data_IF_225608970777
#
_entry.id   IF_225608970777
#
_cell.length_a   1.000
_cell.length_b   1.000
_cell.length_c   1.000
_cell.angle_alpha   90.00
_cell.angle_beta   90.00
_cell.angle_gamma   90.00
#
_symmetry.space_group_name_H-M   'P 1'
#
loop_
_entity.id
_entity.type
_entity.pdbx_description
1 polymer ?
#
# COMPACT_ATOMS: atom_id res chain seq x y z
N UNK A 1 -6.97 -5.78 -19.72
CA UNK A 1 -7.13 -4.48 -18.97
C UNK A 1 -7.05 -4.93 -17.09
N UNK A 2 -8.18 -5.20 -16.63
CA UNK A 2 -8.03 -6.10 -15.21
C UNK A 2 -7.31 -7.35 -15.07
N UNK A 3 -7.94 -7.86 -16.05
CA UNK A 3 -7.16 -9.78 -16.00
C UNK A 3 -6.01 -9.68 -16.01
N UNK A 4 -5.15 -9.04 -17.12
CA UNK A 4 -4.14 -8.95 -16.90
C UNK A 4 -2.96 -8.56 -15.75
N UNK A 5 -3.45 -7.37 -15.00
CA UNK A 5 -3.08 -6.86 -13.47
C UNK A 5 -3.59 -7.70 -12.81
N UNK A 6 -4.81 -8.32 -12.68
CA UNK A 6 -4.86 -10.06 -11.80
C UNK A 6 -3.76 -10.79 -11.68
N UNK A 7 -3.27 -11.28 -13.07
CA UNK A 7 -2.48 -12.55 -13.42
C UNK A 7 -0.98 -12.21 -12.64
N UNK A 8 -0.91 -10.37 -12.79
CA UNK A 8 0.82 -9.68 -12.65
C UNK A 8 0.15 -9.84 -11.04
N UNK A 9 -0.75 -9.65 -10.40
CA UNK A 9 -1.01 -9.72 -8.71
C UNK A 9 -0.47 -10.82 -7.99
N UNK A 10 -0.75 -12.03 -8.71
CA UNK A 10 -0.70 -13.20 -8.69
C UNK A 10 0.75 -14.09 -8.53
N UNK A 11 1.43 -13.16 -9.75
CA UNK A 11 3.30 -13.65 -9.78
C UNK A 11 3.51 -13.28 -8.84
N UNK A 12 3.65 -11.55 -8.02
CA UNK A 12 3.80 -10.78 -7.13
C UNK A 12 3.86 -11.72 -6.18
N UNK A 13 2.79 -11.93 -5.82
CA UNK A 13 2.41 -12.69 -4.06
C UNK A 13 3.31 -13.78 -4.41
N UNK A 14 2.96 -14.96 -5.47
CA UNK A 14 4.35 -16.26 -5.81
C UNK A 14 5.68 -15.89 -5.34
N UNK A 15 6.10 -14.61 -6.13
CA UNK A 15 7.55 -14.10 -6.10
C UNK A 15 8.16 -13.58 -4.66
N UNK A 16 6.85 -12.65 -3.99
CA UNK A 16 7.41 -12.00 -2.66
C UNK A 16 7.17 -13.60 -2.04
N UNK A 17 6.35 -14.62 -1.57
CA UNK A 17 6.46 -15.38 -0.92
C UNK A 17 7.81 -16.47 -1.10
N UNK A 18 8.00 -16.77 -2.25
CA UNK A 18 9.08 -17.21 -2.14
C UNK A 18 10.58 -16.84 -1.58
N UNK A 19 10.51 -15.51 -1.72
CA UNK A 19 11.94 -14.21 -1.52
C UNK A 19 11.68 -14.31 0.13
N UNK A 20 10.41 -14.27 0.54
CA UNK A 20 10.33 -14.19 2.07
C UNK A 20 10.29 -15.54 2.47
N UNK A 21 10.37 -16.71 2.12
CA UNK A 21 10.59 -18.15 2.52
C UNK A 21 12.15 -18.07 2.58
N UNK A 22 12.28 -18.02 1.74
CA UNK A 22 13.93 -17.92 1.96
C UNK A 22 14.75 -17.29 2.49
N UNK A 23 13.98 -16.55 2.63
CA UNK A 23 15.02 -15.00 3.21
C UNK A 23 14.71 -15.88 4.96
N UNK A 24 13.51 -16.27 5.65
CA UNK A 24 13.17 -16.53 6.63
C UNK A 24 14.27 -18.12 6.93
N UNK A 25 14.23 -18.59 5.78
CA UNK A 25 15.36 -19.93 5.88
C UNK A 25 16.65 -20.28 5.94
N UNK A 26 17.04 -18.55 6.23
CA UNK A 26 18.55 -18.25 5.95
C UNK A 26 19.16 -18.85 4.88
N UNK A 27 18.52 -19.28 3.62
CA UNK A 27 19.69 -19.52 2.06
C UNK A 27 20.15 -18.94 1.76
N UNK A 28 21.82 -19.40 1.20
CA UNK A 28 22.56 -18.38 1.06
C UNK A 28 22.55 -18.17 -0.26
N UNK A 29 21.95 -19.03 -0.95
CA UNK A 29 22.30 -19.11 -2.42
C UNK A 29 20.65 -18.37 -3.09
N UNK A 30 19.99 -17.65 -2.85
CA UNK A 30 18.75 -17.06 -3.10
C UNK A 30 19.54 -16.00 -4.35
N UNK A 31 18.31 -15.59 -5.29
CA UNK A 31 18.80 -14.47 -5.88
C UNK A 31 17.57 -13.92 -6.55
N UNK A 32 17.06 -12.67 -5.97
CA UNK A 32 15.92 -12.09 -6.03
C UNK A 32 15.67 -11.53 -7.51
N UNK A 33 15.94 -11.34 -8.33
CA UNK A 33 16.21 -11.09 -9.63
C UNK A 33 15.49 -12.67 -10.83
N UNK A 34 16.82 -13.63 -9.79
CA UNK A 34 16.24 -14.58 -10.94
C UNK A 34 14.74 -15.14 -10.70
N UNK A 35 14.41 -15.56 -9.38
CA UNK A 35 13.21 -15.89 -8.63
C UNK A 35 12.26 -14.72 -9.56
N UNK A 36 11.98 -13.49 -9.58
CA UNK A 36 11.21 -12.95 -10.37
C UNK A 36 10.97 -12.95 -11.60
N UNK A 37 12.56 -13.33 -12.52
CA UNK A 37 12.50 -13.57 -13.94
C UNK A 37 11.97 -14.71 -14.29
N UNK A 38 11.96 -15.61 -13.61
CA UNK A 38 11.71 -17.22 -13.48
C UNK A 38 9.97 -17.80 -13.23
N UNK A 39 9.54 -16.46 -12.21
CA UNK A 39 8.11 -16.43 -12.25
C UNK A 39 7.19 -15.72 -13.12
N UNK A 40 7.82 -14.98 -13.93
CA UNK A 40 7.27 -14.09 -15.47
C UNK A 40 7.55 -15.21 -15.99
N UNK A 41 8.39 -15.47 -16.75
CA UNK A 41 8.99 -16.30 -17.63
C UNK A 41 7.79 -17.70 -17.54
N UNK A 42 7.09 -18.41 -16.52
CA UNK A 42 6.12 -19.21 -16.20
C UNK A 42 5.17 -18.39 -17.36
N UNK A 43 4.24 -17.60 -16.94
CA UNK A 43 3.20 -16.69 -17.99
C UNK A 43 3.51 -16.16 -18.99
N UNK A 44 4.77 -15.99 -19.88
CA UNK A 44 4.87 -15.20 -20.72
C UNK A 44 4.25 -15.02 -21.76
N UNK A 45 3.54 -15.67 -22.54
CA UNK A 45 2.68 -15.99 -23.20
C UNK A 45 0.74 -15.27 -22.64
N UNK A 46 1.12 -14.73 -21.48
CA UNK A 46 -0.51 -14.54 -20.80
C UNK A 46 -0.32 -13.28 -20.01
N UNK A 47 0.87 -13.03 -19.76
CA UNK A 47 1.30 -11.13 -18.86
C UNK A 47 1.86 -10.59 -20.16
N UNK A 48 0.89 -9.32 -19.87
CA UNK A 48 1.56 -8.05 -21.09
C UNK A 48 2.25 -7.25 -20.30
N UNK A 49 2.23 -6.75 -18.88
CA UNK A 49 2.37 -5.67 -18.21
C UNK A 49 3.46 -6.05 -16.89
N UNK A 50 4.79 -6.33 -17.61
CA UNK A 50 5.68 -7.25 -16.76
C UNK A 50 6.30 -5.97 -16.13
N UNK A 51 6.23 -4.51 -16.31
CA UNK A 51 7.14 -3.20 -15.43
C UNK A 51 6.32 -2.86 -14.30
N UNK A 52 4.22 -3.54 -14.46
CA UNK A 52 3.54 -3.47 -13.17
C UNK A 52 3.97 -4.41 -11.98
N UNK A 53 3.77 -5.77 -12.76
CA UNK A 53 5.00 -6.89 -11.53
C UNK A 53 5.77 -6.34 -10.96
N UNK A 54 7.08 -5.82 -11.87
CA UNK A 54 8.02 -5.71 -10.92
C UNK A 54 8.15 -4.66 -10.21
N UNK A 55 7.73 -3.74 -10.75
CA UNK A 55 7.19 -2.41 -9.68
C UNK A 55 6.56 -2.68 -8.22
N UNK A 56 6.23 -3.58 -8.04
CA UNK A 56 4.99 -4.43 -7.54
C UNK A 56 5.67 -4.85 -6.38
N UNK A 57 6.28 -5.94 -7.26
CA UNK A 57 7.29 -6.23 -6.35
C UNK A 57 8.57 -5.62 -5.61
N UNK A 58 9.23 -4.83 -6.32
CA UNK A 58 10.34 -4.42 -5.70
C UNK A 58 10.10 -3.21 -5.04
N UNK A 59 8.94 -2.44 -4.99
CA UNK A 59 8.18 -1.47 -4.46
C UNK A 59 7.86 -1.95 -2.59
N UNK A 60 7.14 -3.76 -2.85
CA UNK A 60 6.88 -4.05 -1.72
C UNK A 60 8.26 -4.23 -1.05
N UNK A 61 9.17 -5.13 -1.51
CA UNK A 61 10.56 -5.19 -0.78
C UNK A 61 10.89 -3.83 -0.32
N UNK A 62 11.35 -2.77 -0.56
CA UNK A 62 11.92 -1.29 -1.09
C UNK A 62 11.34 -1.18 0.27
N UNK A 63 9.85 -1.20 0.61
CA UNK A 63 9.30 -0.41 1.83
C UNK A 63 8.51 -1.49 3.04
N UNK A 64 9.01 -2.43 2.90
CA UNK A 64 8.84 -3.61 3.62
C UNK A 64 8.45 -2.73 5.09
N UNK A 65 9.05 -2.79 5.71
CA UNK A 65 9.97 -1.94 7.20
C UNK A 65 8.43 -0.95 7.64
N UNK A 66 8.45 -0.24 6.30
CA UNK A 66 7.07 1.42 6.72
C UNK A 66 6.11 0.53 6.04
N UNK A 67 5.75 -0.72 5.41
CA UNK A 67 4.28 -1.30 5.29
C UNK A 67 3.85 -1.67 6.48
N UNK A 68 4.99 -2.73 7.11
CA UNK A 68 4.81 -3.12 8.18
C UNK A 68 4.28 -2.36 9.45
N UNK A 69 5.07 -1.35 10.04
CA UNK A 69 4.29 -0.27 10.89
C UNK A 69 3.44 0.14 10.88
N UNK A 70 2.87 0.44 8.85
CA UNK A 70 1.62 0.78 9.07
C UNK A 70 0.37 0.32 9.57
N UNK A 71 0.60 -1.28 9.02
CA UNK A 71 -0.13 -2.68 9.03
C UNK A 71 -0.13 -2.61 10.14
N UNK A 72 0.81 -2.55 11.54
CA UNK A 72 0.90 -3.25 12.97
C UNK A 72 0.16 -1.74 13.77
N UNK A 73 -0.59 -0.73 12.76
CA UNK A 73 -1.06 0.31 13.55
C UNK A 73 -2.63 0.24 13.72
N UNK A 74 -3.13 -1.14 12.35
CA UNK A 74 -4.42 -1.27 12.38
C UNK A 74 -4.68 -2.41 12.65
N UNK A 75 -3.58 -3.85 12.41
CA UNK A 75 -4.10 -4.92 13.18
C UNK A 75 -3.38 -5.25 14.30
N UNK A 76 -4.64 -4.24 15.27
CA UNK A 76 -3.93 -4.31 16.44
C UNK A 76 -4.57 -5.68 17.38
N UNK A 77 -4.79 -6.20 16.80
CA UNK A 77 -5.02 -7.80 17.78
C UNK A 77 -4.04 -8.86 17.50
N UNK A 78 -2.69 -8.85 16.71
CA UNK A 78 -2.01 -9.57 16.42
C UNK A 78 -0.50 -8.44 16.31
N UNK A 79 0.60 -9.39 16.60
CA UNK A 79 1.47 -9.34 16.35
C UNK A 79 2.09 -9.24 14.64
N UNK A 80 2.49 -8.84 13.44
CA UNK A 80 2.98 -9.00 11.81
C UNK A 80 3.30 -9.84 12.13
N UNK A 81 4.07 -10.29 13.32
CA UNK A 81 4.97 -11.71 13.04
C UNK A 81 3.79 -12.76 13.29
N UNK A 82 2.82 -12.34 13.64
CA UNK A 82 1.95 -13.90 13.97
C UNK A 82 0.83 -13.95 12.83
N UNK A 83 0.73 -12.91 12.09
CA UNK A 83 0.02 -13.02 10.69
C UNK A 83 0.64 -13.87 9.92
N UNK A 84 -0.19 -15.18 9.39
CA UNK A 84 -0.19 -15.78 8.28
C UNK A 84 0.71 -15.17 6.60
N UNK A 85 1.96 -15.62 6.91
CA UNK A 85 2.82 -15.40 5.85
C UNK A 85 1.98 -14.87 4.22
N UNK A 86 1.19 -15.50 3.98
CA UNK A 86 0.32 -15.30 2.72
C UNK A 86 -0.70 -14.14 3.04
N UNK A 87 -1.41 -13.77 4.14
CA UNK A 87 -2.09 -12.57 4.64
C UNK A 87 -1.05 -11.27 4.71
N UNK A 88 -0.03 -11.54 5.85
CA UNK A 88 0.83 -10.61 5.46
C UNK A 88 1.63 -10.21 4.35
N UNK A 89 1.73 -10.80 3.31
CA UNK A 89 2.36 -10.20 1.88
C UNK A 89 0.79 -9.45 1.33
N UNK A 90 -0.33 -10.13 1.27
CA UNK A 90 -1.30 -9.70 0.77
C UNK A 90 -1.64 -8.23 1.26
N UNK A 91 -1.45 -8.10 2.44
CA UNK A 91 -1.81 -7.07 3.32
C UNK A 91 -0.81 -5.90 3.02
N UNK A 92 0.81 -6.32 2.65
CA UNK A 92 1.84 -5.38 2.23
C UNK A 92 1.33 -5.09 0.70
N UNK A 93 1.52 -5.66 0.00
CA UNK A 93 1.13 -5.64 -1.45
C UNK A 93 -0.27 -4.83 -2.01
N UNK A 94 -1.22 -4.80 -0.98
CA UNK A 94 -2.59 -4.08 -0.78
C UNK A 94 -2.49 -2.74 -0.87
N UNK A 95 -1.59 -2.47 0.58
CA UNK A 95 -1.20 -1.28 0.91
C UNK A 95 -0.31 -0.43 -0.31
N UNK A 96 0.64 -1.21 -0.60
CA UNK A 96 1.89 -0.55 -1.48
C UNK A 96 0.80 0.16 -2.59
N UNK A 97 0.23 -0.59 -3.26
CA UNK A 97 -0.58 0.28 -4.44
C UNK A 97 -1.29 0.89 -3.77
N UNK A 98 -2.36 0.85 -2.59
CA UNK A 98 -2.84 1.99 -2.13
C UNK A 98 -2.30 3.38 -2.35
N UNK A 99 -0.83 3.09 -1.74
CA UNK A 99 -0.12 4.29 -2.02
C UNK A 99 0.71 4.59 -3.25
N UNK A 100 0.68 3.88 -3.92
CA UNK A 100 1.84 4.36 -4.95
C UNK A 100 0.75 4.13 -6.35
N UNK A 101 -0.12 3.47 -6.77
CA UNK A 101 -1.14 3.68 -7.72
C UNK A 101 -2.15 3.83 -7.77
N UNK A 102 -2.39 5.74 -7.99
CA UNK A 102 -2.97 6.39 -8.28
C UNK A 102 -3.91 6.11 -9.18
N UNK A 103 -3.83 5.44 -10.71
CA UNK A 103 -4.56 5.07 -11.49
C UNK A 103 -5.39 4.04 -11.37
N UNK A 104 -5.37 3.65 -10.08
CA UNK A 104 -6.15 2.30 -9.63
C UNK A 104 -7.14 2.59 -8.56
N UNK A 105 -8.60 2.64 -8.65
CA UNK A 105 -9.50 3.25 -7.72
C UNK A 105 -8.82 2.22 -6.50
N UNK A 106 -8.94 2.96 -5.20
CA UNK A 106 -8.55 2.22 -4.06
C UNK A 106 -10.26 1.17 -3.47
N UNK A 107 -11.14 0.78 -3.85
CA UNK A 107 -11.72 0.03 -3.71
C UNK A 107 -11.36 -1.16 -4.89
N UNK A 108 -11.11 -0.99 -5.97
CA UNK A 108 -10.32 -2.08 -6.67
C UNK A 108 -9.15 -2.41 -6.45
N UNK A 109 -8.26 -1.56 -5.69
CA UNK A 109 -7.20 -2.31 -4.88
C UNK A 109 -7.51 -3.21 -3.77
N UNK A 110 -8.60 -2.89 -3.12
CA UNK A 110 -8.85 -3.46 -2.13
C UNK A 110 -9.75 -5.29 -2.34
N UNK A 111 -10.67 -4.65 -3.16
CA UNK A 111 -11.31 -5.83 -4.00
C UNK A 111 -9.90 -7.44 -4.87
N UNK A 112 -9.18 -6.76 -5.47
CA UNK A 112 -7.92 -7.56 -5.57
C UNK A 112 -7.30 -8.22 -4.23
N UNK A 113 -6.58 -7.96 -3.50
CA UNK A 113 -6.05 -8.37 -2.35
C UNK A 113 -7.31 -9.02 -1.68
N UNK A 114 -8.39 -9.00 -1.68
CA UNK A 114 -9.28 -9.71 -0.85
C UNK A 114 -9.80 -11.31 -1.96
N UNK A 115 -9.78 -10.98 -3.37
CA UNK A 115 -9.58 -11.90 -4.17
C UNK A 115 -8.31 -13.02 -4.20
N UNK A 116 -7.32 -12.51 -4.05
CA UNK A 116 -6.16 -13.52 -3.90
C UNK A 116 -6.28 -14.03 -2.76
N UNK A 117 -6.46 -13.00 -1.57
CA UNK A 117 -6.97 -14.07 0.09
C UNK A 117 -7.86 -15.09 -0.33
N UNK A 118 -8.91 -14.96 -0.86
CA UNK A 118 -9.35 -15.95 -1.13
C UNK A 118 -8.89 -17.45 -1.96
N UNK A 119 -7.94 -17.07 -2.64
CA UNK A 119 -7.70 -18.16 -3.75
C UNK A 119 -6.09 -18.79 -2.97
N UNK A 120 -5.61 -18.08 -1.90
CA UNK A 120 -4.17 -18.31 -0.83
C UNK A 120 -4.26 -18.67 0.16
N UNK A 121 -5.05 -17.48 0.69
CA UNK A 121 -5.15 -17.69 2.46
C UNK A 121 -6.34 -18.67 3.01
N UNK A 122 -6.50 -18.54 4.13
CA UNK A 122 -7.27 -19.44 5.09
C UNK A 122 -8.85 -18.80 4.82
N UNK A 123 -9.80 -19.65 5.70
CA UNK A 123 -11.36 -19.54 6.04
C UNK A 123 -11.31 -17.55 5.91
N UNK A 124 -10.53 -17.47 6.83
CA UNK A 124 -10.88 -16.29 7.68
C UNK A 124 -9.88 -14.86 7.14
N UNK A 125 -9.01 -14.89 6.01
CA UNK A 125 -8.15 -14.29 5.34
C UNK A 125 -8.87 -13.29 4.77
N UNK A 126 -9.33 -13.41 3.97
CA UNK A 126 -10.77 -12.28 2.68
C UNK A 126 -11.38 -11.70 4.00
N UNK A 127 -11.96 -11.68 5.02
CA UNK A 127 -12.53 -11.02 5.56
C UNK A 127 -11.62 -10.22 6.66
N UNK A 128 -10.28 -11.04 7.34
CA UNK A 128 -9.56 -9.92 7.87
C UNK A 128 -8.43 -9.54 6.76
N UNK A 129 -8.37 -9.18 5.61
CA UNK A 129 -7.74 -8.58 4.79
C UNK A 129 -8.68 -7.48 4.31
N UNK A 130 -10.08 -7.53 4.07
CA UNK A 130 -10.45 -6.58 3.62
C UNK A 130 -10.81 -5.65 4.99
N UNK A 131 -11.06 -5.76 6.16
CA UNK A 131 -11.16 -4.82 7.51
C UNK A 131 -9.87 -4.36 8.07
N UNK A 132 -8.49 -4.42 7.68
CA UNK A 132 -7.61 -3.75 7.64
C UNK A 132 -6.93 -2.85 6.50
N UNK A 133 -7.29 -3.29 5.09
CA UNK A 133 -7.09 -2.41 4.51
C UNK A 133 -8.18 -1.43 4.12
N UNK A 134 -9.89 -1.86 4.74
CA UNK A 134 -10.46 -1.03 4.34
C UNK A 134 -10.49 0.52 5.79
N UNK A 135 -9.76 -0.37 6.77
CA UNK A 135 -9.71 0.92 7.87
C UNK A 135 -8.29 1.54 7.52
N UNK A 136 -7.41 1.19 6.85
CA UNK A 136 -6.69 1.97 6.47
C UNK A 136 -6.97 3.07 5.39
N UNK A 137 -7.67 2.57 4.51
CA UNK A 137 -8.29 3.53 3.42
C UNK A 137 -9.01 4.80 4.32
N UNK A 138 -9.57 4.38 5.15
CA UNK A 138 -10.66 5.63 5.78
C UNK A 138 -9.93 6.10 6.74
N UNK A 139 -8.65 5.89 7.31
CA UNK A 139 -8.01 6.73 8.19
C UNK A 139 -7.10 7.82 7.23
N UNK A 140 -6.74 7.36 6.09
CA UNK A 140 -5.83 8.11 5.18
C UNK A 140 -7.10 9.26 4.32
N UNK A 141 -8.11 8.78 4.22
CA UNK A 141 -9.29 9.38 3.64
C UNK A 141 -9.64 11.04 5.22
N UNK A 142 -9.78 10.75 6.12
CA UNK A 142 -10.11 11.43 7.11
C UNK A 142 -8.97 11.98 7.59
N UNK A 143 -7.18 11.71 7.31
CA UNK A 143 -6.29 12.58 7.06
C UNK A 143 -6.64 13.72 6.35
N UNK A 144 -6.81 13.30 5.28
CA UNK A 144 -6.69 14.63 4.09
C UNK A 144 -7.56 15.41 4.52
N UNK A 145 -9.07 14.64 4.51
CA UNK A 145 -9.77 15.82 4.87
C UNK A 145 -9.38 16.83 6.34
N UNK A 146 -9.12 16.18 6.75
CA UNK A 146 -8.44 17.24 8.29
C UNK A 146 -7.44 17.94 7.84
N UNK A 147 -6.32 18.04 7.09
CA UNK A 147 -5.35 18.70 6.40
C UNK A 147 -5.61 19.30 5.60
N UNK A 148 -7.02 19.51 4.33
CA UNK A 148 -7.75 20.64 3.63
C UNK A 148 -8.09 21.48 4.64
N UNK A 149 -8.85 21.02 5.70
CA UNK A 149 -9.38 22.31 6.46
C UNK A 149 -8.29 22.65 7.71
N UNK A 150 -7.51 22.32 7.74
CA UNK A 150 -6.24 23.32 8.37
C UNK A 150 -6.20 24.00 7.62
N UNK A 151 -5.66 23.86 6.02
CA UNK A 151 -5.21 24.74 5.24
C UNK A 151 -6.21 25.37 4.94
N UNK A 152 -7.26 25.39 5.04
CA UNK A 152 -8.74 26.45 4.69
C UNK A 152 -8.82 27.51 5.82
N UNK A 153 -8.74 26.93 6.99
CA UNK A 153 -8.41 27.93 8.04
C UNK A 153 -7.60 29.11 8.13
N UNK A 154 -6.41 28.33 7.86
CA UNK A 154 -4.94 29.34 7.93
C UNK A 154 -4.76 30.32 6.63
N UNK A 155 -5.30 30.13 5.73
CA UNK A 155 -5.67 31.14 4.36
C UNK A 155 -6.95 32.13 5.16
N UNK A 156 -7.88 32.04 6.00
CA UNK A 156 -8.63 32.87 6.70
C UNK A 156 -7.98 33.72 7.15
N UNK A 157 -6.86 34.22 7.96
CA UNK A 157 -6.01 35.13 8.69
C UNK A 157 -6.87 36.60 8.54
N UNK A 158 -7.71 37.57 9.34
CA UNK A 158 -8.24 38.77 8.86
C UNK A 158 -6.73 39.76 8.48
N UNK A 159 -6.88 40.23 7.64
CA UNK A 159 -5.39 40.71 6.93
C UNK A 159 -5.70 42.60 8.21
N UNK A 160 -4.51 42.55 8.64
CA UNK A 160 -4.66 43.13 9.71
C UNK A 160 -4.71 44.94 9.41
N UNK A 161 -6.15 45.38 9.77
CA UNK A 161 -6.83 46.96 9.69
C UNK A 161 -5.22 47.62 10.25
N UNK A 162 -4.89 48.26 8.59
CA UNK A 162 -3.42 49.62 9.03
C UNK A 162 -4.60 50.50 9.70
N UNK A 163 -3.75 50.83 10.94
CA UNK A 163 -4.09 51.81 12.27
C UNK A 163 -4.26 53.51 11.36
N UNK A 164 -4.82 54.20 11.22
CA UNK A 164 -4.82 55.05 10.62
C UNK A 164 -3.74 56.22 11.73
N UNK A 165 -2.91 56.54 10.62
CA UNK A 165 -1.76 57.87 11.29
C UNK A 165 -2.67 58.94 11.35
N UNK A 166 -2.20 59.24 12.18
CA UNK A 166 -3.25 60.56 13.55
C UNK A 166 -1.99 61.87 12.59
N UNK A 167 -2.33 62.91 11.85
CA UNK A 167 -1.72 63.77 11.09
C UNK A 167 -1.76 64.76 12.32
N UNK A 168 -0.31 64.78 13.10
CA UNK A 168 -0.02 65.90 13.88
C UNK A 168 0.02 67.42 13.35
N UNK A 169 -1.21 67.77 13.94
CA UNK A 169 -1.25 69.25 13.54
C UNK A 169 -0.77 70.06 14.83
N UNK A 170 0.72 70.64 14.40
CA UNK A 170 0.98 72.01 15.23
C UNK A 170 3.02 72.46 14.21
N UNK A 171 2.55 73.48 14.61
CA UNK A 171 2.16 74.64 14.60
C UNK A 171 2.86 75.74 13.52
#
# INVERSE_FOLDING_TARGET
MASNRHLGRIIALQTLYEQDFRREAADAEWNDPEILSRNIGRYKEMVDDVDFISALVDGVIKHASDLDAKLQLVATEWPISEIARMDRIILEMGLYELENDADVPAKVVINEAVELAKAFGGDNSSKFINGVLGTLLRQREEAATAVVEILAKADKKPVAKKTPVKKAAKK
#
